data_IF_891301550140
#
_entry.id   IF_891301550140
#
_cell.length_a   1.000
_cell.length_b   1.000
_cell.length_c   1.000
_cell.angle_alpha   90.00
_cell.angle_beta   90.00
_cell.angle_gamma   90.00
#
_symmetry.space_group_name_H-M   'P 1'
#
loop_
_entity.id
_entity.type
_entity.pdbx_description
1 polymer ?
#
# COMPACT_ATOMS: atom_id res chain seq x y z
N UNK A 1 24.48 26.14 23.91
CA UNK A 1 23.27 25.88 24.68
C UNK A 1 22.56 26.10 23.72
N UNK A 2 22.49 26.86 22.57
CA UNK A 2 21.46 26.95 20.86
C UNK A 2 21.71 25.85 20.19
N UNK A 3 23.18 25.42 20.05
CA UNK A 3 23.71 24.46 19.09
C UNK A 3 23.15 23.05 19.19
N UNK A 4 23.31 22.47 20.71
CA UNK A 4 22.92 21.13 20.98
C UNK A 4 21.56 21.14 20.81
N UNK A 5 20.60 22.30 21.11
CA UNK A 5 19.00 22.05 20.52
C UNK A 5 18.96 21.56 19.14
N UNK A 6 19.53 22.33 18.32
CA UNK A 6 19.51 21.99 17.09
C UNK A 6 19.60 20.38 16.63
N UNK A 7 21.01 20.17 16.67
CA UNK A 7 21.26 19.11 16.81
C UNK A 7 20.48 18.26 17.11
N UNK A 8 19.73 18.28 18.44
CA UNK A 8 18.72 17.02 18.97
C UNK A 8 17.50 16.86 18.30
N UNK A 9 16.93 18.44 17.64
CA UNK A 9 15.56 18.47 16.68
C UNK A 9 16.04 17.79 15.39
N UNK A 10 17.21 18.20 14.84
CA UNK A 10 17.42 16.94 13.55
C UNK A 10 17.65 15.39 13.60
N UNK A 11 18.44 15.08 14.74
CA UNK A 11 18.44 13.63 15.22
C UNK A 11 16.32 13.18 15.21
N UNK A 12 15.86 13.83 15.98
CA UNK A 12 14.56 13.67 16.25
C UNK A 12 13.31 13.31 14.47
N UNK A 13 13.80 14.23 14.27
CA UNK A 13 13.38 14.53 12.54
C UNK A 13 13.85 13.49 11.96
N UNK A 14 14.94 13.64 11.83
CA UNK A 14 15.52 12.15 10.95
C UNK A 14 15.57 10.79 12.01
N UNK A 15 14.89 10.35 12.95
CA UNK A 15 14.66 9.39 13.68
C UNK A 15 13.53 9.00 13.07
N UNK A 16 12.67 10.26 13.00
CA UNK A 16 11.25 9.61 12.49
C UNK A 16 10.75 9.54 10.91
N UNK A 17 11.64 9.81 10.08
CA UNK A 17 12.00 9.68 8.90
C UNK A 17 12.32 8.36 8.73
N UNK A 18 13.29 7.97 9.30
CA UNK A 18 14.06 6.44 9.32
C UNK A 18 12.89 5.36 9.99
N UNK A 19 12.30 5.86 10.47
CA UNK A 19 10.62 5.08 10.91
C UNK A 19 10.05 4.83 9.93
N UNK A 20 9.22 6.11 9.36
CA UNK A 20 8.45 6.07 8.40
C UNK A 20 9.24 4.95 6.92
N UNK A 21 10.26 5.30 6.34
CA UNK A 21 11.21 4.32 5.81
C UNK A 21 10.88 3.46 5.66
N UNK A 22 11.38 2.54 6.99
CA UNK A 22 11.15 1.15 7.49
C UNK A 22 9.82 0.57 7.46
N UNK A 23 8.71 1.62 7.71
CA UNK A 23 7.48 0.86 7.84
C UNK A 23 6.92 0.52 5.98
N UNK A 24 7.77 1.53 5.03
CA UNK A 24 7.21 1.55 3.56
C UNK A 24 8.11 -0.10 3.35
N UNK A 25 8.93 0.00 3.58
CA UNK A 25 10.08 -0.87 3.11
C UNK A 25 9.26 -2.32 3.75
N UNK A 26 8.88 -2.65 4.82
CA UNK A 26 8.14 -3.97 5.38
C UNK A 26 6.74 -4.40 4.30
N UNK A 27 5.89 -3.08 4.28
CA UNK A 27 5.03 -3.19 2.95
C UNK A 27 5.26 -3.74 1.79
N UNK A 28 6.31 -3.21 1.39
CA UNK A 28 6.83 -3.31 0.04
C UNK A 28 7.46 -5.51 0.15
N UNK A 29 8.27 -5.32 0.92
CA UNK A 29 8.95 -6.92 1.16
C UNK A 29 7.15 -7.93 1.12
N UNK A 30 6.37 -7.35 1.59
CA UNK A 30 5.55 -8.59 1.34
C UNK A 30 5.06 -8.82 0.25
N UNK A 31 4.50 -7.76 -0.61
CA UNK A 31 3.99 -7.45 -1.92
C UNK A 31 5.09 -8.43 -2.61
N UNK A 32 5.99 -7.85 -2.52
CA UNK A 32 7.05 -8.73 -3.39
C UNK A 32 7.14 -10.50 -3.26
N UNK A 33 7.37 -10.82 -1.94
CA UNK A 33 7.18 -11.95 -1.31
C UNK A 33 6.19 -12.97 -2.05
N UNK A 34 4.91 -11.99 -2.22
CA UNK A 34 3.57 -12.61 -2.45
C UNK A 34 3.41 -12.82 -4.50
N UNK A 35 4.56 -12.13 -4.51
CA UNK A 35 4.61 -11.96 -6.25
C UNK A 35 3.29 -11.00 -6.85
N UNK A 36 3.41 -10.18 -5.83
CA UNK A 36 2.34 -8.84 -5.87
C UNK A 36 3.14 -7.58 -6.00
N UNK A 37 4.05 -7.84 -7.24
CA UNK A 37 4.97 -6.69 -7.28
C UNK A 37 4.17 -5.17 -7.53
N UNK A 38 5.12 -4.65 -6.64
CA UNK A 38 4.54 -2.93 -6.18
C UNK A 38 5.68 -2.04 -6.34
N UNK A 39 6.24 -1.37 -7.01
CA UNK A 39 6.82 -0.03 -7.06
C UNK A 39 7.45 0.61 -5.70
N UNK A 40 8.74 0.82 -5.33
CA UNK A 40 8.66 2.02 -4.38
C UNK A 40 8.24 3.31 -4.84
N UNK A 41 8.45 3.20 -6.13
CA UNK A 41 7.99 5.01 -6.33
C UNK A 41 6.38 5.07 -5.99
N UNK A 42 5.78 3.98 -6.46
CA UNK A 42 4.73 3.73 -6.45
C UNK A 42 3.62 3.61 -4.98
N UNK A 43 4.37 3.23 -3.92
CA UNK A 43 4.08 3.21 -2.68
C UNK A 43 4.14 4.82 -2.62
N UNK A 44 5.30 5.10 -2.45
CA UNK A 44 5.10 6.75 -2.30
C UNK A 44 3.86 7.43 -3.39
N UNK A 45 4.14 7.03 -3.93
CA UNK A 45 2.82 7.86 -4.70
C UNK A 45 1.37 7.86 -3.96
N UNK A 46 1.44 6.55 -3.75
CA UNK A 46 0.20 6.15 -2.92
C UNK A 46 -0.11 7.17 -1.51
N UNK A 47 1.09 7.19 -1.23
CA UNK A 47 0.78 7.98 0.40
C UNK A 47 0.76 9.46 -0.24
N UNK A 48 1.18 9.69 -1.00
CA UNK A 48 1.61 11.39 -1.70
C UNK A 48 0.04 11.93 -1.70
N UNK A 49 -1.09 10.88 -2.70
CA UNK A 49 -2.56 10.92 -3.31
C UNK A 49 -3.07 10.86 -2.11
N UNK A 50 -3.14 10.54 -0.52
CA UNK A 50 -3.61 10.54 0.52
C UNK A 50 -3.93 8.93 0.58
N UNK A 51 -3.73 7.68 0.00
CA UNK A 51 -4.63 6.77 0.39
C UNK A 51 -3.44 5.44 0.77
N UNK A 52 -4.51 5.21 1.73
CA UNK A 52 -3.86 3.75 3.25
C UNK A 52 -3.22 2.81 2.15
N UNK A 53 -0.95 2.69 2.23
CA UNK A 53 -0.69 1.89 1.40
C UNK A 53 -0.90 0.39 1.74
N UNK A 54 -1.08 0.63 3.26
CA UNK A 54 -1.45 -0.80 3.37
C UNK A 54 -2.75 -1.21 3.15
N UNK A 55 -3.52 -0.70 3.01
CA UNK A 55 -5.05 -1.71 2.91
C UNK A 55 -4.96 -2.05 1.26
N UNK A 56 -4.52 -0.98 0.39
CA UNK A 56 -4.75 -1.40 -1.11
C UNK A 56 -3.44 -1.90 -1.45
N UNK A 57 -2.38 -2.43 -0.15
CA UNK A 57 -1.28 -3.35 -0.88
C UNK A 57 -2.03 -4.58 -0.65
N UNK A 58 -2.55 -4.97 1.08
CA UNK A 58 -2.69 -6.28 1.43
C UNK A 58 -4.01 -6.62 0.57
N UNK A 59 -4.93 -5.86 -0.05
CA UNK A 59 -5.99 -6.30 -0.84
C UNK A 59 -5.51 -6.73 -2.40
N UNK A 60 -4.35 -6.01 -2.95
CA UNK A 60 -3.88 -6.40 -4.12
C UNK A 60 -3.23 -7.85 -4.01
N UNK A 61 -2.65 -7.82 -2.87
CA UNK A 61 -2.09 -9.28 -2.92
C UNK A 61 -3.08 -10.63 -2.67
N UNK A 62 -4.11 -10.18 -1.85
CA UNK A 62 -5.30 -10.78 -2.15
C UNK A 62 -5.74 -11.16 -3.44
N UNK A 63 -6.04 -9.93 -4.12
CA UNK A 63 -6.47 -10.50 -5.29
C UNK A 63 -5.82 -11.05 -6.10
N UNK A 64 -4.52 -10.83 -6.32
CA UNK A 64 -3.16 -11.82 -7.22
C UNK A 64 -2.89 -13.36 -6.53
N UNK A 65 -3.38 -13.19 -5.00
CA UNK A 65 -3.65 -14.77 -5.08
C UNK A 65 -4.59 -15.68 -5.16
N UNK A 66 -5.48 -14.50 -5.72
CA UNK A 66 -6.90 -15.45 -5.98
C UNK A 66 -6.81 -15.62 -7.72
N UNK A 67 -5.96 -14.86 -8.09
CA UNK A 67 -5.90 -14.79 -9.66
C UNK A 67 -6.56 -13.79 -10.55
N UNK A 68 -6.72 -12.93 -9.71
CA UNK A 68 -7.77 -11.55 -10.48
C UNK A 68 -6.50 -10.55 -11.24
N UNK A 69 -6.86 -10.10 -12.42
CA UNK A 69 -6.01 -9.56 -13.12
C UNK A 69 -6.67 -8.03 -13.07
N UNK A 70 -6.03 -7.08 -11.31
CA UNK A 70 -6.28 -6.16 -11.43
C UNK A 70 -4.79 -5.53 -10.60
N UNK A 71 -5.08 -3.96 -11.08
CA UNK A 71 -4.29 -3.13 -10.87
C UNK A 71 -3.98 -2.36 -9.69
N UNK A 72 -3.18 -2.17 -8.96
CA UNK A 72 -2.97 -1.29 -7.58
C UNK A 72 -3.33 0.06 -8.19
N UNK A 73 -3.40 0.53 -9.18
CA UNK A 73 -4.12 1.77 -9.95
C UNK A 73 -5.66 1.79 -9.46
N UNK A 74 -6.10 0.67 -10.21
CA UNK A 74 -7.32 0.49 -10.32
C UNK A 74 -8.23 0.24 -9.06
N UNK A 75 -7.27 0.03 -7.93
CA UNK A 75 -7.23 -0.20 -6.72
C UNK A 75 -7.36 1.18 -5.93
N UNK A 76 -6.64 2.29 -6.31
CA UNK A 76 -6.58 3.64 -5.88
C UNK A 76 -7.33 4.48 -6.36
N UNK A 77 -7.85 4.20 -7.73
CA UNK A 77 -8.70 5.33 -8.03
C UNK A 77 -9.91 4.85 -7.93
N UNK A 78 -10.78 3.44 -7.05
CA UNK A 78 -11.68 3.42 -6.49
C UNK A 78 -11.34 3.72 -4.99
N UNK A 79 -10.58 3.55 -4.00
CA UNK A 79 -10.10 4.44 -2.87
C UNK A 79 -10.66 5.75 -3.41
N UNK A 80 -9.96 6.61 -4.03
CA UNK A 80 -10.13 8.09 -4.16
C UNK A 80 -11.74 7.80 -4.68
N UNK A 81 -12.30 7.67 -5.15
CA UNK A 81 -14.19 7.49 -5.76
C UNK A 81 -14.51 7.41 -4.04
N UNK A 82 -13.99 7.25 -3.29
CA UNK A 82 -14.95 6.76 -2.08
C UNK A 82 -15.41 5.19 -2.06
N UNK A 83 -14.91 4.61 -2.83
CA UNK A 83 -15.98 2.86 -2.87
C UNK A 83 -14.98 2.25 -1.60
N UNK A 84 -15.35 0.96 -1.24
CA UNK A 84 -14.42 0.04 -0.22
C UNK A 84 -14.23 -1.00 -1.30
N UNK A 85 -12.35 -0.50 -0.84
CA UNK A 85 -11.44 -1.25 -2.50
C UNK A 85 -11.88 -2.52 -1.15
N UNK A 86 -11.54 -3.03 -0.14
CA UNK A 86 -11.95 -4.28 0.65
C UNK A 86 -12.86 -5.33 0.30
N UNK A 87 -14.27 -4.54 0.05
CA UNK A 87 -15.22 -4.95 -0.23
C UNK A 87 -15.56 -6.19 -1.88
N UNK A 88 -15.00 -5.13 -2.69
CA UNK A 88 -15.39 -5.03 -3.77
C UNK A 88 -14.16 -6.57 -4.57
N UNK A 89 -12.47 -6.12 -3.93
CA UNK A 89 -11.57 -7.20 -3.93
C UNK A 89 -12.52 -8.65 -3.13
N UNK A 90 -13.52 -8.50 -2.34
CA UNK A 90 -13.80 -9.58 -1.96
C UNK A 90 -15.03 -10.06 -2.88
N UNK A 91 -15.74 -9.25 -3.23
CA UNK A 91 -16.72 -9.89 -4.18
C UNK A 91 -16.38 -10.50 -5.09
N UNK A 92 -14.86 -9.80 -6.23
CA UNK A 92 -14.69 -10.47 -7.13
C UNK A 92 -13.95 -11.31 -6.85
N UNK A 93 -13.09 -11.99 -5.63
CA UNK A 93 -12.67 -13.63 -5.36
C UNK A 93 -13.30 -14.19 -4.95
N UNK A 94 -14.67 -13.80 -4.61
CA UNK A 94 -16.08 -14.82 -4.74
C UNK A 94 -16.52 -14.80 -5.78
N UNK A 95 -16.34 -14.22 -6.72
CA UNK A 95 -17.17 -14.50 -8.17
C UNK A 95 -16.17 -14.93 -8.98
N UNK A 96 -14.58 -15.24 -8.90
CA UNK A 96 -13.90 -15.89 -9.22
C UNK A 96 -13.92 -17.55 -8.76
N UNK A 97 -14.16 -17.60 -8.02
CA UNK A 97 -14.30 -19.18 -6.98
C UNK A 97 -15.09 -19.26 -7.42
N UNK A 98 -16.28 -18.74 -7.64
CA UNK A 98 -18.18 -19.34 -8.06
C UNK A 98 -17.44 -19.79 -9.63
N UNK A 99 -16.50 -19.20 -10.82
CA UNK A 99 -17.04 -19.85 -11.56
C UNK A 99 -17.83 -18.11 -12.51
N UNK A 100 -18.21 -17.54 -11.71
CA UNK A 100 -19.28 -16.19 -12.27
C UNK A 100 -18.24 -15.55 -13.00
N UNK A 101 -18.02 -15.67 -14.45
CA UNK A 101 -17.64 -14.59 -15.33
C UNK A 101 -18.25 -13.51 -15.53
N UNK A 102 -17.84 -12.32 -14.79
CA UNK A 102 -18.12 -10.88 -15.19
C UNK A 102 -17.62 -10.15 -16.23
#
# INVERSE_FOLDING_TARGET
MFWTAFWVILAVVGLVLLILLFNFFGIWIRAWVSGAYVGLIELAAMRLRGVPVGLVVDNYINARKAGLEITVDQLNVHFLAGGDVQMVVRALIAAQKASIHL
#
